data_IF_810436459224
#
_entry.id   IF_810436459224
#
_cell.length_a   1.000
_cell.length_b   1.000
_cell.length_c   1.000
_cell.angle_alpha   90.00
_cell.angle_beta   90.00
_cell.angle_gamma   90.00
#
_symmetry.space_group_name_H-M   'P 1'
#
loop_
_entity.id
_entity.type
_entity.pdbx_description
1 polymer ?
#
# COMPACT_ATOMS: atom_id res chain seq x y z
N UNK A 1 11.54 -37.96 -34.09
CA UNK A 1 12.71 -37.11 -33.97
C UNK A 1 12.46 -36.05 -34.61
N UNK A 2 13.11 -35.03 -33.78
CA UNK A 2 12.77 -33.31 -33.50
C UNK A 2 11.61 -32.89 -32.71
N UNK A 3 11.64 -32.60 -31.49
CA UNK A 3 10.99 -31.79 -30.92
C UNK A 3 12.01 -30.99 -29.30
N UNK A 4 13.31 -31.54 -29.90
CA UNK A 4 14.50 -30.41 -28.59
C UNK A 4 14.73 -29.62 -29.05
N UNK A 5 14.70 -28.40 -30.44
CA UNK A 5 15.21 -27.62 -30.70
C UNK A 5 14.63 -26.69 -30.69
N UNK A 6 13.34 -26.60 -30.28
CA UNK A 6 12.82 -25.63 -30.75
C UNK A 6 12.77 -24.87 -29.04
N UNK A 7 12.73 -25.76 -28.20
CA UNK A 7 12.45 -25.19 -26.40
C UNK A 7 13.29 -24.86 -26.24
N UNK A 8 15.00 -24.90 -26.95
CA UNK A 8 16.28 -24.27 -26.67
C UNK A 8 16.42 -22.80 -27.01
N UNK A 9 16.08 -22.46 -28.48
CA UNK A 9 16.12 -21.33 -29.35
C UNK A 9 14.88 -20.27 -28.03
N UNK A 10 13.30 -20.74 -27.53
CA UNK A 10 12.87 -20.02 -26.92
C UNK A 10 13.30 -19.34 -25.81
N UNK A 11 14.43 -20.42 -25.22
CA UNK A 11 14.92 -19.80 -23.73
C UNK A 11 15.79 -18.48 -24.24
N UNK A 12 17.21 -19.19 -25.42
CA UNK A 12 17.76 -17.98 -25.97
C UNK A 12 17.36 -16.91 -26.22
N UNK A 13 16.57 -16.69 -26.89
CA UNK A 13 15.87 -15.41 -27.78
C UNK A 13 15.49 -14.89 -26.10
N UNK A 14 14.84 -15.31 -25.13
CA UNK A 14 14.45 -14.34 -23.76
C UNK A 14 15.52 -13.89 -22.94
N UNK A 15 16.87 -15.06 -23.08
CA UNK A 15 17.92 -14.39 -22.14
C UNK A 15 18.90 -13.61 -22.69
N UNK A 16 18.66 -13.19 -24.38
CA UNK A 16 19.21 -12.09 -25.34
C UNK A 16 18.74 -10.68 -24.97
N UNK A 17 17.33 -11.18 -24.46
CA UNK A 17 16.31 -9.76 -24.43
C UNK A 17 16.42 -9.26 -23.12
N UNK A 18 16.55 -9.86 -22.03
CA UNK A 18 17.00 -9.67 -21.05
C UNK A 18 18.50 -9.00 -20.67
N UNK A 19 20.01 -9.71 -21.74
CA UNK A 19 20.32 -8.93 -21.72
C UNK A 19 20.88 -7.94 -22.36
N UNK A 20 19.92 -7.41 -23.70
CA UNK A 20 19.71 -5.90 -24.27
C UNK A 20 18.69 -5.09 -23.16
N UNK A 21 18.20 -5.36 -22.07
CA UNK A 21 17.37 -4.89 -21.00
C UNK A 21 18.58 -4.03 -20.13
N UNK A 22 18.93 -4.89 -19.80
CA UNK A 22 20.65 -4.81 -19.04
C UNK A 22 21.50 -3.59 -19.53
N UNK A 23 21.91 -4.06 -20.96
CA UNK A 23 22.86 -2.77 -21.43
C UNK A 23 21.99 -1.63 -22.31
N UNK A 24 21.24 -1.95 -21.81
CA UNK A 24 20.22 -0.69 -22.26
C UNK A 24 19.83 0.36 -21.20
N UNK A 25 19.17 0.02 -20.05
CA UNK A 25 19.61 0.44 -19.34
C UNK A 25 20.49 1.83 -18.88
N UNK A 26 20.65 3.27 -18.40
CA UNK A 26 21.50 4.14 -18.54
C UNK A 26 21.60 4.07 -17.32
N UNK A 27 22.49 3.67 -16.05
CA UNK A 27 23.17 3.92 -15.52
C UNK A 27 23.90 4.52 -15.40
N UNK A 28 23.41 6.08 -14.32
CA UNK A 28 24.46 7.27 -13.61
C UNK A 28 22.78 8.16 -13.28
N UNK A 29 22.94 7.67 -11.92
CA UNK A 29 22.75 9.20 -10.82
C UNK A 29 23.75 8.75 -9.93
N UNK A 30 24.72 9.25 -10.10
CA UNK A 30 25.89 9.41 -8.87
C UNK A 30 25.75 10.05 -7.46
N UNK A 31 24.89 9.57 -6.71
CA UNK A 31 24.58 10.53 -5.38
C UNK A 31 25.89 10.77 -4.11
N UNK A 32 27.25 10.48 -4.77
CA UNK A 32 27.86 10.62 -3.55
C UNK A 32 28.63 12.02 -2.91
N UNK A 33 28.25 12.86 -3.85
CA UNK A 33 28.62 14.22 -3.75
C UNK A 33 27.62 15.37 -3.21
N UNK A 34 26.27 15.17 -3.05
CA UNK A 34 25.64 15.96 -2.69
C UNK A 34 25.43 15.41 -0.79
N UNK A 35 25.60 13.88 -0.39
CA UNK A 35 25.59 13.75 0.86
C UNK A 35 26.71 14.02 1.85
N UNK A 36 28.07 13.68 1.50
CA UNK A 36 29.02 14.32 1.95
C UNK A 36 29.41 15.90 1.91
N UNK A 37 28.34 16.71 1.40
CA UNK A 37 28.53 18.39 1.98
C UNK A 37 28.05 18.54 3.45
N UNK A 38 27.09 17.62 3.50
CA UNK A 38 25.87 18.04 4.63
C UNK A 38 26.50 17.38 5.78
N UNK A 39 27.19 16.48 6.12
CA UNK A 39 27.88 16.14 6.99
C UNK A 39 29.31 16.08 7.22
N UNK A 40 29.40 17.52 7.17
CA UNK A 40 30.89 18.18 7.35
C UNK A 40 30.66 19.16 8.32
N UNK A 41 29.21 20.04 8.10
CA UNK A 41 28.83 21.26 8.86
C UNK A 41 28.15 20.90 10.36
N UNK A 42 28.02 19.82 10.55
CA UNK A 42 26.92 19.81 12.26
C UNK A 42 27.98 19.57 12.98
N UNK A 43 28.94 18.90 13.35
CA UNK A 43 30.00 18.78 14.81
C UNK A 43 30.38 19.62 15.12
N UNK A 44 29.70 20.38 16.38
CA UNK A 44 30.38 21.18 17.60
C UNK A 44 29.92 20.78 18.50
N UNK A 45 31.11 20.57 19.48
CA UNK A 45 30.93 20.47 21.24
C UNK A 45 30.36 19.39 22.10
N UNK A 46 30.84 17.95 22.22
CA UNK A 46 31.51 17.59 23.72
C UNK A 46 30.31 17.69 24.53
N UNK A 47 29.92 16.82 25.56
CA UNK A 47 29.66 17.08 26.94
C UNK A 47 29.58 15.49 27.67
N UNK A 48 30.54 14.97 28.20
CA UNK A 48 30.80 13.89 29.36
C UNK A 48 28.90 13.49 29.93
N UNK A 49 29.21 12.08 30.01
CA UNK A 49 29.57 10.41 31.14
C UNK A 49 28.78 11.09 32.51
N UNK A 50 27.32 10.23 32.88
CA UNK A 50 27.32 9.57 34.40
C UNK A 50 26.73 8.36 33.73
N UNK A 51 27.48 7.06 34.15
CA UNK A 51 26.88 5.91 34.60
C UNK A 51 26.77 5.78 36.03
N UNK A 52 25.45 4.97 36.10
CA UNK A 52 25.10 4.11 36.98
C UNK A 52 24.37 3.07 37.24
N UNK A 53 24.26 2.07 37.25
CA UNK A 53 24.09 0.37 37.39
C UNK A 53 23.00 0.33 38.84
N UNK A 54 22.13 0.10 38.45
CA UNK A 54 21.03 -0.85 40.18
C UNK A 54 20.87 -2.12 39.57
N UNK A 55 21.62 -3.39 40.02
CA UNK A 55 20.81 -4.70 40.15
C UNK A 55 20.04 -4.63 41.55
N UNK A 56 18.76 -5.83 41.29
CA UNK A 56 18.01 -6.74 42.31
C UNK A 56 16.95 -7.60 41.73
N UNK A 57 17.15 -8.75 41.38
CA UNK A 57 16.27 -9.44 42.09
C UNK A 57 15.66 -10.14 42.05
N UNK A 58 15.17 -12.11 41.44
CA UNK A 58 14.23 -12.66 41.30
C UNK A 58 13.19 -13.26 42.46
N UNK A 59 11.94 -13.33 42.08
CA UNK A 59 11.17 -14.19 43.15
C UNK A 59 10.38 -14.87 42.19
N UNK A 60 10.71 -16.56 42.22
CA UNK A 60 10.09 -17.48 41.72
C UNK A 60 9.13 -18.17 42.70
N UNK A 61 8.16 -18.40 42.28
CA UNK A 61 6.73 -18.96 42.72
C UNK A 61 5.77 -19.46 42.03
N UNK A 62 5.74 -20.59 41.42
CA UNK A 62 4.44 -21.20 40.39
C UNK A 62 3.24 -20.93 40.55
N UNK A 63 2.19 -21.02 39.44
CA UNK A 63 0.77 -21.91 39.34
C UNK A 63 0.95 -21.26 37.62
N UNK A 64 0.67 -22.48 37.02
CA UNK A 64 0.11 -22.91 36.13
C UNK A 64 -0.92 -22.42 35.64
N UNK A 65 -0.75 -21.45 34.88
CA UNK A 65 -1.45 -20.32 33.76
C UNK A 65 -1.23 -19.98 32.23
N UNK A 66 -2.27 -19.98 31.67
CA UNK A 66 -2.11 -20.21 30.51
C UNK A 66 -1.85 -19.32 29.80
N UNK A 67 -0.63 -18.82 29.40
CA UNK A 67 -0.06 -17.21 29.11
C UNK A 67 -0.89 -16.82 27.83
N UNK A 68 -1.60 -16.12 28.15
CA UNK A 68 -2.38 -15.20 27.76
C UNK A 68 -1.92 -13.66 28.22
N UNK A 69 -0.46 -13.60 27.70
CA UNK A 69 0.19 -12.03 27.88
C UNK A 69 -0.99 -10.77 27.32
N UNK A 70 -1.95 -10.67 28.28
CA UNK A 70 -2.61 -8.84 28.23
C UNK A 70 -1.49 -8.41 29.04
N UNK A 71 -0.63 -7.77 27.71
CA UNK A 71 0.20 -6.64 28.33
C UNK A 71 -0.71 -5.38 28.00
N UNK A 72 -1.58 -5.06 29.62
CA UNK A 72 -2.23 -4.19 29.68
C UNK A 72 -1.29 -3.00 30.85
N UNK A 73 -1.34 -1.71 29.73
CA UNK A 73 -0.87 -0.76 29.45
C UNK A 73 0.63 -0.13 30.29
N UNK A 74 1.95 0.07 29.94
CA UNK A 74 2.45 0.80 29.71
C UNK A 74 3.58 1.10 28.90
N UNK A 75 3.35 1.97 27.98
CA UNK A 75 3.92 2.03 26.92
C UNK A 75 4.68 3.30 26.53
N UNK A 76 6.07 2.71 27.42
CA UNK A 76 7.39 3.54 27.41
C UNK A 76 8.13 3.57 26.02
N UNK A 77 7.85 4.08 25.57
CA UNK A 77 8.41 3.25 23.96
C UNK A 77 9.84 3.77 24.25
N UNK A 78 10.76 2.73 24.31
CA UNK A 78 11.96 2.40 23.94
C UNK A 78 12.34 3.33 22.30
N UNK A 79 12.68 4.38 21.97
CA UNK A 79 12.92 4.79 20.67
C UNK A 79 13.81 3.79 19.95
N UNK A 80 13.28 3.75 18.75
CA UNK A 80 14.25 3.26 17.70
C UNK A 80 15.68 2.61 17.88
N UNK A 81 15.47 1.69 18.52
CA UNK A 81 16.63 0.93 18.66
C UNK A 81 16.11 -0.87 18.15
N UNK A 82 16.69 -0.61 17.11
CA UNK A 82 16.98 -1.73 16.06
C UNK A 82 17.09 -0.82 14.55
N UNK A 83 17.20 0.12 14.19
CA UNK A 83 18.30 0.61 13.07
C UNK A 83 19.34 -0.41 12.63
N UNK A 84 19.20 -0.80 12.00
CA UNK A 84 20.35 -2.07 11.30
C UNK A 84 20.45 -3.58 11.81
N UNK A 85 19.79 -4.38 11.36
CA UNK A 85 19.89 -5.44 10.85
C UNK A 85 20.17 -5.36 8.99
N UNK A 86 21.48 -4.66 8.61
CA UNK A 86 21.58 -5.25 7.25
C UNK A 86 21.38 -6.57 7.00
N UNK A 87 20.88 -7.07 6.09
CA UNK A 87 20.84 -8.20 5.20
C UNK A 87 19.56 -8.88 4.63
N UNK A 88 18.47 -8.22 4.79
CA UNK A 88 16.55 -9.22 4.51
C UNK A 88 16.21 -7.72 3.49
N UNK A 89 15.91 -7.70 2.37
CA UNK A 89 14.93 -6.81 2.09
C UNK A 89 14.08 -6.78 2.16
N UNK A 90 12.88 -5.95 2.88
CA UNK A 90 11.59 -6.27 3.76
C UNK A 90 10.49 -6.39 2.64
N UNK A 91 9.14 -6.87 2.84
CA UNK A 91 8.39 -6.95 1.93
C UNK A 91 7.81 -5.29 1.51
N UNK A 92 8.61 -4.08 2.32
CA UNK A 92 7.53 -3.24 1.40
C UNK A 92 8.81 -2.61 0.21
N UNK A 93 10.14 -2.89 0.53
CA UNK A 93 11.49 -2.88 -0.23
C UNK A 93 11.28 -2.93 -1.74
N UNK A 94 10.72 -4.69 -1.67
CA UNK A 94 10.53 -5.45 -2.77
C UNK A 94 8.54 -5.24 -3.38
N UNK A 95 7.72 -4.58 -2.97
CA UNK A 95 6.63 -3.87 -3.63
C UNK A 95 6.97 -3.53 -4.70
N UNK A 96 5.39 -2.86 -5.47
CA UNK A 96 6.05 -1.76 -7.12
C UNK A 96 5.60 -0.89 -6.53
N UNK A 97 5.06 -0.75 -5.56
CA UNK A 97 4.48 0.35 -4.25
C UNK A 97 5.83 1.55 -4.39
N UNK A 98 6.09 2.76 -5.09
CA UNK A 98 7.33 3.46 -3.99
C UNK A 98 7.29 4.44 -2.99
N UNK A 99 5.83 4.45 -2.60
CA UNK A 99 5.52 5.20 -1.32
C UNK A 99 5.90 4.07 -0.31
N UNK A 100 5.37 2.92 -0.22
CA UNK A 100 5.91 1.56 0.18
C UNK A 100 7.62 1.23 0.89
N UNK A 101 8.37 1.40 -0.41
CA UNK A 101 9.72 1.56 -0.40
C UNK A 101 10.42 2.62 -0.01
N UNK A 102 9.76 3.83 0.09
CA UNK A 102 10.11 4.94 0.54
C UNK A 102 9.98 4.85 2.29
N UNK A 103 8.60 4.26 2.24
CA UNK A 103 8.25 4.45 3.49
C UNK A 103 9.36 3.77 4.78
N UNK A 104 9.96 2.65 4.30
CA UNK A 104 11.46 1.98 4.91
C UNK A 104 12.19 3.04 4.81
N UNK A 105 13.24 3.35 4.04
CA UNK A 105 14.35 4.24 3.17
C UNK A 105 13.98 5.45 4.17
N UNK A 106 12.89 5.87 4.26
CA UNK A 106 12.94 7.19 5.50
C UNK A 106 12.53 6.98 6.53
N UNK A 107 12.40 5.23 7.38
CA UNK A 107 11.76 5.37 8.40
C UNK A 107 10.87 5.82 8.82
N UNK A 108 9.56 5.59 8.07
CA UNK A 108 8.29 5.92 8.55
C UNK A 108 7.42 4.57 8.50
N UNK A 109 7.82 3.79 8.82
CA UNK A 109 7.41 2.20 9.28
C UNK A 109 7.50 2.24 10.38
N UNK A 110 6.60 1.20 11.33
CA UNK A 110 6.92 1.18 12.86
C UNK A 110 7.01 -0.63 12.58
N UNK A 111 8.68 -1.04 13.01
CA UNK A 111 8.73 -2.39 13.16
C UNK A 111 8.23 -3.13 14.55
N UNK A 112 7.71 -4.44 14.54
CA UNK A 112 6.46 -4.93 15.33
C UNK A 112 7.40 -6.46 15.42
N UNK A 113 6.87 -6.59 16.19
CA UNK A 113 7.49 -8.37 16.62
C UNK A 113 5.93 -9.00 17.20
N UNK A 114 4.55 -8.37 16.25
CA UNK A 114 3.51 -8.92 16.71
C UNK A 114 3.00 -9.95 15.44
N UNK A 115 2.38 -10.86 16.45
CA UNK A 115 2.48 -12.27 15.82
C UNK A 115 1.69 -13.04 16.75
N UNK A 116 0.70 -14.25 16.05
CA UNK A 116 -0.40 -14.98 16.79
C UNK A 116 0.22 -16.59 15.82
N UNK A 117 0.22 -17.70 16.77
CA UNK A 117 0.37 -19.16 16.61
C UNK A 117 -0.73 -19.70 16.64
N UNK A 118 -1.14 -20.66 15.33
CA UNK A 118 -2.36 -22.07 15.50
C UNK A 118 -1.86 -23.15 15.13
N UNK A 119 -1.74 -24.09 15.48
CA UNK A 119 -1.66 -25.44 14.79
C UNK A 119 -0.38 -25.32 14.20
N UNK A 120 1.07 -25.26 15.24
CA UNK A 120 2.04 -24.99 14.14
C UNK A 120 2.35 -24.07 12.91
N UNK A 121 1.32 -22.91 12.72
CA UNK A 121 1.65 -21.65 12.14
C UNK A 121 1.42 -20.68 12.31
N UNK A 122 2.48 -19.82 12.27
CA UNK A 122 2.71 -18.52 13.21
C UNK A 122 2.50 -17.79 11.67
N UNK A 123 1.42 -16.55 11.95
CA UNK A 123 1.55 -15.64 11.17
C UNK A 123 2.28 -14.20 11.93
N UNK A 124 2.76 -13.48 11.50
CA UNK A 124 3.50 -12.05 11.84
C UNK A 124 3.19 -11.47 11.00
N UNK A 125 3.20 -9.97 11.93
CA UNK A 125 3.24 -8.43 11.19
C UNK A 125 4.27 -7.91 11.69
N UNK A 126 5.61 -8.02 10.97
CA UNK A 126 6.69 -7.13 11.16
C UNK A 126 6.32 -6.00 10.60
N UNK A 127 6.04 -5.46 10.35
CA UNK A 127 5.68 -3.96 9.87
C UNK A 127 4.59 -3.52 9.10
N UNK A 128 4.11 -1.79 9.80
CA UNK A 128 2.98 -1.12 9.46
C UNK A 128 3.21 0.19 9.06
N UNK A 129 2.68 0.73 8.07
CA UNK A 129 2.80 2.47 8.14
C UNK A 129 1.42 2.74 7.68
N UNK A 130 1.37 4.40 7.97
CA UNK A 130 0.01 4.87 8.11
C UNK A 130 0.30 6.00 7.11
N UNK A 131 0.00 6.76 6.95
CA UNK A 131 0.37 8.16 6.11
C UNK A 131 -0.91 9.09 6.55
N UNK A 132 -2.29 8.73 7.14
CA UNK A 132 -3.64 9.05 6.81
C UNK A 132 -4.05 9.28 6.09
N UNK A 133 -3.91 8.09 4.57
CA UNK A 133 -4.99 8.50 3.40
C UNK A 133 -5.14 6.52 3.31
N UNK A 134 -3.92 6.09 3.59
CA UNK A 134 -4.33 4.62 3.70
C UNK A 134 -3.29 3.55 4.97
N UNK A 135 -3.38 2.81 5.69
CA UNK A 135 -2.59 1.70 6.45
C UNK A 135 -2.35 0.39 5.14
N UNK A 136 -1.35 0.38 5.31
CA UNK A 136 -0.16 -0.75 5.26
C UNK A 136 0.06 -1.61 6.30
N UNK A 137 0.33 -2.78 5.70
CA UNK A 137 1.02 -4.37 6.86
C UNK A 137 1.62 -4.98 5.68
N UNK A 138 2.91 -5.71 6.11
CA UNK A 138 2.93 -6.42 5.97
C UNK A 138 2.80 -7.43 6.80
N UNK A 139 2.48 -8.56 6.00
CA UNK A 139 2.17 -9.88 7.10
C UNK A 139 3.34 -11.19 6.41
N UNK A 140 3.86 -12.39 7.09
CA UNK A 140 4.69 -13.10 6.77
C UNK A 140 4.13 -14.64 7.24
N UNK A 141 4.04 -15.94 6.97
CA UNK A 141 4.08 -16.58 7.27
C UNK A 141 5.20 -17.58 8.00
N UNK A 142 5.50 -17.56 9.37
CA UNK A 142 6.44 -18.38 9.64
C UNK A 142 5.94 -20.22 9.60
N UNK A 143 6.70 -20.90 9.10
CA UNK A 143 6.25 -22.25 9.65
C UNK A 143 7.24 -23.08 10.29
N UNK A 144 6.55 -23.84 11.32
CA UNK A 144 7.28 -24.07 12.76
C UNK A 144 7.79 -25.89 12.46
N UNK A 145 8.69 -26.18 12.99
CA UNK A 145 10.06 -27.23 12.51
C UNK A 145 9.24 -28.22 11.88
N UNK A 146 8.01 -28.25 12.87
CA UNK A 146 6.74 -30.19 12.75
C UNK A 146 6.40 -29.98 11.58
N UNK A 147 5.77 -29.03 10.07
CA UNK A 147 5.44 -29.03 9.02
C UNK A 147 7.26 -29.22 8.12
N UNK A 148 7.88 -29.14 8.26
CA UNK A 148 8.86 -29.08 7.91
C UNK A 148 9.18 -30.90 7.42
N UNK A 149 9.01 -31.54 8.52
CA UNK A 149 9.43 -33.18 8.78
C UNK A 149 7.88 -33.62 8.50
N UNK A 150 6.92 -32.85 8.13
CA UNK A 150 5.16 -33.83 7.79
C UNK A 150 5.34 -33.44 5.87
N UNK A 151 5.57 -32.50 5.33
CA UNK A 151 6.18 -32.44 3.91
C UNK A 151 6.99 -33.29 3.55
N UNK A 152 8.36 -33.21 4.18
CA UNK A 152 8.83 -34.64 3.62
C UNK A 152 8.72 -36.15 3.91
N UNK A 153 7.53 -36.08 4.95
CA UNK A 153 7.12 -37.76 4.91
C UNK A 153 6.33 -38.04 4.06
N UNK A 154 5.55 -37.25 3.71
CA UNK A 154 3.65 -37.88 2.40
C UNK A 154 3.95 -37.42 1.28
N UNK A 155 5.21 -37.15 0.57
CA UNK A 155 5.36 -36.58 -0.76
C UNK A 155 5.01 -35.48 -1.36
N UNK A 156 5.32 -34.16 -0.73
CA UNK A 156 5.27 -32.92 -1.09
C UNK A 156 3.90 -32.67 -1.84
N UNK A 157 3.03 -31.97 -1.35
CA UNK A 157 2.24 -31.53 -2.02
C UNK A 157 2.32 -30.18 -1.73
N UNK A 158 3.84 -29.85 -2.67
CA UNK A 158 4.01 -27.84 -2.65
C UNK A 158 2.44 -27.37 -2.12
N UNK A 159 2.65 -26.44 -0.98
CA UNK A 159 1.53 -25.39 -0.92
C UNK A 159 1.98 -24.49 -2.31
N UNK A 160 1.79 -24.30 -3.08
CA UNK A 160 1.33 -24.26 -4.31
C UNK A 160 0.63 -22.61 -4.49
N UNK A 161 -0.26 -22.95 -3.49
CA UNK A 161 -0.73 -21.88 -3.06
C UNK A 161 -0.30 -21.16 -1.74
N UNK A 162 0.21 -19.84 -1.87
CA UNK A 162 0.67 -18.90 -1.12
C UNK A 162 0.08 -18.16 -0.29
N UNK A 163 0.46 -17.76 1.11
CA UNK A 163 -0.33 -17.50 2.46
C UNK A 163 -1.51 -16.27 1.91
N UNK A 164 -1.33 -15.77 0.94
CA UNK A 164 -2.60 -14.89 -0.17
C UNK A 164 -4.11 -15.60 -0.55
N UNK A 165 -3.40 -16.98 -0.75
CA UNK A 165 -4.65 -17.87 -1.51
C UNK A 165 -5.58 -18.37 -0.48
N UNK A 166 -4.87 -18.87 0.92
CA UNK A 166 -5.03 -19.54 1.84
C UNK A 166 -5.44 -18.48 3.08
N UNK A 167 -5.82 -16.92 3.50
CA UNK A 167 -6.44 -16.93 3.61
C UNK A 167 -7.86 -16.57 3.00
N UNK A 168 -9.04 -16.77 3.95
CA UNK A 168 -9.93 -17.14 3.72
C UNK A 168 -11.23 -16.17 3.97
N UNK A 169 -10.71 -15.14 4.96
CA UNK A 169 -11.45 -14.57 5.55
C UNK A 169 -10.42 -12.79 6.66
N UNK A 170 -11.02 -11.89 6.45
CA UNK A 170 -10.20 -11.09 7.51
C UNK A 170 -11.25 -10.07 7.76
N UNK A 171 -11.40 -9.84 9.01
CA UNK A 171 -11.68 -8.67 10.06
C UNK A 171 -11.08 -7.66 10.48
N UNK A 172 -11.12 -6.57 10.29
CA UNK A 172 -10.43 -5.22 10.95
C UNK A 172 -11.34 -4.21 11.86
N UNK A 173 -10.45 -3.96 12.99
CA UNK A 173 -11.51 -3.42 14.09
C UNK A 173 -9.84 -2.56 14.53
N UNK A 174 -10.82 -1.33 14.75
CA UNK A 174 -10.30 0.05 15.28
C UNK A 174 -10.93 0.50 16.80
N UNK A 175 -9.68 0.53 16.99
CA UNK A 175 -9.76 0.24 18.84
C UNK A 175 -11.35 -0.48 19.26
N UNK A 176 -11.35 -1.61 19.14
CA UNK A 176 -12.33 -2.82 19.07
C UNK A 176 -13.36 -2.56 18.14
N UNK A 177 -13.82 -1.61 17.77
CA UNK A 177 -15.01 -1.34 16.57
C UNK A 177 -14.57 -2.11 15.31
N UNK A 178 -15.65 -2.26 14.82
CA UNK A 178 -15.02 -2.77 13.07
C UNK A 178 -14.80 -1.10 11.98
N UNK A 179 -14.14 -1.77 11.24
CA UNK A 179 -13.47 -0.30 10.51
C UNK A 179 -14.64 0.08 9.67
N UNK A 180 -15.32 -0.95 9.36
CA UNK A 180 -17.22 -0.37 8.69
C UNK A 180 -17.40 1.24 9.70
N UNK A 181 -17.80 0.98 10.79
CA UNK A 181 -18.51 2.00 11.13
C UNK A 181 -17.51 3.50 11.00
N UNK A 182 -16.69 3.92 10.48
CA UNK A 182 -16.21 4.45 9.40
C UNK A 182 -16.25 4.47 8.03
N UNK A 183 -16.86 4.10 7.31
CA UNK A 183 -17.64 3.66 6.21
C UNK A 183 -19.25 4.87 6.16
N UNK A 184 -19.46 5.33 5.41
CA UNK A 184 -20.32 6.44 5.09
C UNK A 184 -21.74 5.35 5.03
N UNK A 185 -22.94 5.79 6.11
CA UNK A 185 -24.24 5.06 5.64
C UNK A 185 -24.75 4.86 4.19
N UNK A 186 -24.49 5.21 3.38
CA UNK A 186 -25.26 5.03 1.91
C UNK A 186 -24.81 3.32 1.19
N UNK A 187 -24.51 2.53 2.09
CA UNK A 187 -24.13 0.82 1.46
C UNK A 187 -22.71 1.07 0.35
N UNK A 188 -21.81 2.13 1.43
CA UNK A 188 -20.51 2.03 0.77
C UNK A 188 -19.53 0.99 1.67
N UNK A 189 -18.49 0.63 1.36
CA UNK A 189 -17.55 0.02 2.47
C UNK A 189 -16.47 0.08 2.84
N UNK A 190 -15.83 -0.03 3.42
CA UNK A 190 -13.94 -0.11 3.11
C UNK A 190 -13.38 -1.38 2.73
N UNK A 191 -12.88 -1.98 1.78
CA UNK A 191 -12.43 -2.85 1.16
C UNK A 191 -10.58 -2.80 2.19
N UNK A 192 -10.82 -4.50 1.62
CA UNK A 192 -8.89 -4.53 2.05
C UNK A 192 -8.86 -5.12 0.75
N UNK A 193 -7.39 -4.84 0.57
CA UNK A 193 -6.76 -5.14 -0.71
C UNK A 193 -5.45 -6.22 0.12
N UNK A 194 -5.38 -6.95 -0.76
CA UNK A 194 -3.94 -7.89 -0.86
C UNK A 194 -3.49 -7.87 -2.41
N UNK A 195 -2.04 -7.92 -1.97
CA UNK A 195 -0.86 -7.93 -2.62
C UNK A 195 -0.06 -9.04 -2.47
N UNK A 196 0.71 -9.85 -3.29
CA UNK A 196 1.49 -10.16 -3.05
C UNK A 196 3.11 -9.80 -2.40
N UNK A 197 3.54 -10.76 -1.27
CA UNK A 197 4.65 -10.12 -0.43
C UNK A 197 6.27 -10.38 -1.34
N UNK A 198 7.16 -10.65 -0.83
CA UNK A 198 8.31 -10.59 -1.40
C UNK A 198 8.21 -12.62 -2.29
N UNK A 199 7.50 -13.11 -1.42
CA UNK A 199 7.72 -14.30 -1.91
C UNK A 199 6.33 -15.27 -1.33
N UNK A 200 6.04 -16.83 -1.74
CA UNK A 200 4.68 -17.14 -1.04
C UNK A 200 4.18 -17.18 0.46
N UNK A 201 4.99 -16.90 1.44
CA UNK A 201 4.99 -16.93 2.34
C UNK A 201 4.85 -15.42 3.08
N UNK A 202 4.47 -14.83 2.28
CA UNK A 202 4.44 -12.96 2.88
C UNK A 202 3.16 -12.22 1.91
N UNK A 203 2.65 -11.25 2.55
CA UNK A 203 1.73 -10.79 1.56
C UNK A 203 1.89 -8.88 2.46
N UNK A 204 1.01 -8.48 1.36
CA UNK A 204 0.52 -7.20 1.81
C UNK A 204 -0.04 -6.76 1.74
N UNK A 205 -1.34 -6.28 2.94
CA UNK A 205 -2.48 -5.87 3.23
C UNK A 205 -2.58 -4.22 3.17
N UNK A 206 -3.83 -4.13 2.35
CA UNK A 206 -3.58 -2.53 2.96
C UNK A 206 -5.29 -2.05 2.55
N UNK A 207 -5.73 -0.72 3.45
CA UNK A 207 -7.09 -0.43 3.78
C UNK A 207 -7.39 0.99 3.75
N UNK A 208 -8.24 1.51 3.66
CA UNK A 208 -8.11 2.77 3.69
C UNK A 208 -9.59 3.68 4.30
N UNK A 209 -9.74 4.73 5.11
CA UNK A 209 -10.56 5.23 5.03
C UNK A 209 -11.95 6.38 3.98
N UNK A 210 -13.10 5.88 4.12
CA UNK A 210 -13.83 6.81 2.96
C UNK A 210 -14.06 8.41 3.17
N UNK A 211 -13.25 8.83 4.05
CA UNK A 211 -13.38 9.98 4.41
C UNK A 211 -13.56 11.43 3.10
N UNK A 212 -13.57 11.07 2.13
CA UNK A 212 -13.36 12.11 0.68
C UNK A 212 -14.79 11.13 0.12
N UNK A 213 -15.40 9.83 0.90
CA UNK A 213 -16.49 9.88 0.36
C UNK A 213 -17.74 9.89 1.17
N UNK A 214 -17.74 10.56 2.20
CA UNK A 214 -18.62 10.60 2.81
C UNK A 214 -18.40 10.09 4.18
N UNK A 215 -17.73 9.33 4.53
CA UNK A 215 -17.39 8.32 5.60
C UNK A 215 -16.82 9.27 6.52
N UNK A 216 -16.03 8.62 8.04
CA UNK A 216 -15.39 9.04 8.88
C UNK A 216 -13.98 8.60 8.47
N UNK A 217 -12.77 9.99 9.10
CA UNK A 217 -11.65 10.06 9.28
C UNK A 217 -11.24 9.06 9.77
N UNK A 218 -9.90 8.53 9.93
CA UNK A 218 -9.36 7.17 10.52
C UNK A 218 -8.38 8.27 11.82
N UNK A 219 -8.76 7.66 12.85
CA UNK A 219 -7.63 8.58 14.23
C UNK A 219 -6.10 8.23 13.58
N UNK A 220 -5.31 9.43 14.29
CA UNK A 220 -4.30 9.77 13.69
C UNK A 220 -3.28 8.49 14.50
N UNK A 221 -3.79 7.94 15.76
CA UNK A 221 -3.47 7.25 16.62
C UNK A 221 -4.79 5.76 16.89
N UNK A 222 -4.14 4.60 16.68
CA UNK A 222 -5.36 3.80 16.86
C UNK A 222 -4.36 2.15 17.32
N UNK A 223 -5.39 1.08 17.88
CA UNK A 223 -5.15 -0.09 18.21
C UNK A 223 -5.63 -0.80 17.06
N UNK A 224 -5.57 -0.99 16.36
CA UNK A 224 -6.21 -1.97 15.30
C UNK A 224 -5.79 -3.18 15.32
N UNK A 225 -6.78 -4.49 15.40
CA UNK A 225 -7.24 -5.53 15.98
C UNK A 225 -7.78 -6.38 14.57
N UNK A 226 -6.57 -7.09 14.09
CA UNK A 226 -6.60 -8.25 13.10
C UNK A 226 -6.75 -9.29 13.09
N UNK A 227 -8.38 -10.18 12.77
CA UNK A 227 -8.66 -11.30 12.87
C UNK A 227 -8.55 -12.13 11.49
N UNK A 228 -7.44 -12.82 11.51
CA UNK A 228 -7.49 -13.52 9.87
C UNK A 228 -7.47 -14.99 9.93
N UNK A 229 -8.73 -15.83 9.42
CA UNK A 229 -9.03 -16.76 8.86
C UNK A 229 -7.93 -17.15 7.88
N UNK A 230 -7.88 -18.36 8.46
CA UNK A 230 -6.72 -19.51 7.20
C UNK A 230 -6.97 -20.69 7.17
N UNK A 231 -7.02 -21.20 5.71
CA UNK A 231 -7.88 -22.43 5.63
C UNK A 231 -7.13 -23.34 5.85
N UNK A 232 -7.80 -24.87 6.53
CA UNK A 232 -7.42 -25.54 7.22
C UNK A 232 -6.61 -25.40 8.71
N UNK A 233 -7.20 -23.84 9.38
CA UNK A 233 -6.67 -23.82 10.98
C UNK A 233 -8.40 -23.26 11.14
N UNK A 234 -8.51 -24.10 12.68
CA UNK A 234 -9.97 -24.07 12.70
C UNK A 234 -10.30 -22.58 13.38
N UNK A 235 -9.24 -21.85 14.22
CA UNK A 235 -8.93 -20.77 15.09
C UNK A 235 -8.64 -19.50 14.49
N UNK A 236 -9.42 -18.59 14.23
CA UNK A 236 -8.22 -17.57 13.31
C UNK A 236 -7.37 -16.85 14.04
N UNK A 237 -6.56 -16.15 13.77
CA UNK A 237 -5.22 -15.41 13.99
C UNK A 237 -5.89 -13.89 14.66
N UNK A 238 -5.25 -13.45 15.88
CA UNK A 238 -5.81 -12.51 16.36
C UNK A 238 -4.58 -11.77 16.80
N UNK A 239 -4.02 -10.92 16.05
CA UNK A 239 -3.29 -9.93 16.10
C UNK A 239 -3.30 -8.33 16.80
N UNK A 240 -2.63 -7.50 17.47
CA UNK A 240 -3.04 -6.59 17.39
C UNK A 240 -1.77 -5.47 17.32
N UNK A 241 -2.19 -4.15 17.13
CA UNK A 241 -0.94 -3.52 15.93
C UNK A 241 -1.09 -1.99 16.35
N UNK A 242 -0.14 -1.47 17.41
CA UNK A 242 -0.02 -0.29 17.77
C UNK A 242 -0.17 0.89 16.11
N UNK A 243 -1.12 1.66 15.93
CA UNK A 243 -0.74 1.85 14.34
C UNK A 243 -0.76 3.66 14.82
N UNK A 244 0.34 4.47 14.25
CA UNK A 244 0.69 5.13 14.88
C UNK A 244 0.62 6.12 12.91
N UNK A 245 0.25 7.64 12.94
CA UNK A 245 0.47 8.33 11.64
C UNK A 245 1.76 8.60 11.80
N UNK A 246 2.73 8.37 10.70
CA UNK A 246 3.99 8.36 10.88
C UNK A 246 4.34 9.50 9.93
N UNK A 247 3.56 9.92 8.93
CA UNK A 247 3.77 10.93 8.05
C UNK A 247 3.84 12.11 8.50
N UNK A 248 4.02 13.61 8.29
CA UNK A 248 4.00 15.15 8.56
C UNK A 248 2.54 15.29 7.76
N UNK A 249 2.49 16.85 7.76
CA UNK A 249 1.62 17.12 7.29
C UNK A 249 1.43 16.79 5.92
N UNK A 250 -0.12 16.59 4.96
CA UNK A 250 0.10 16.63 3.89
C UNK A 250 -0.19 18.10 3.48
N UNK A 251 0.33 18.29 2.31
CA UNK A 251 -0.20 19.45 1.23
C UNK A 251 -1.20 19.05 0.50
N UNK A 252 -2.70 19.19 0.96
CA UNK A 252 -3.75 19.42 0.76
C UNK A 252 -4.39 20.85 -0.49
N UNK A 253 -4.94 20.58 -1.75
CA UNK A 253 -5.14 21.04 -2.91
C UNK A 253 -7.18 21.02 -2.78
N UNK A 254 -7.58 22.05 -2.63
CA UNK A 254 -9.16 22.12 -3.25
C UNK A 254 -9.46 22.97 -4.52
N UNK A 255 -9.37 22.13 -5.75
CA UNK A 255 -9.34 23.04 -6.32
C UNK A 255 -10.74 23.28 -6.90
N UNK A 256 -11.78 22.53 -6.66
CA UNK A 256 -13.01 22.20 -7.08
C UNK A 256 -13.54 22.76 -8.37
N UNK A 257 -12.44 22.16 -9.17
CA UNK A 257 -12.10 22.76 -10.71
C UNK A 257 -13.47 21.75 -11.41
N UNK A 258 -14.26 22.32 -11.76
CA UNK A 258 -15.51 21.30 -12.57
C UNK A 258 -15.48 21.85 -14.13
N UNK A 259 -15.51 20.24 -14.95
CA UNK A 259 -15.61 20.72 -16.48
C UNK A 259 -16.64 19.83 -17.00
N UNK A 260 -17.21 20.44 -18.32
CA UNK A 260 -18.55 19.91 -18.61
C UNK A 260 -18.29 19.15 -19.87
N UNK A 261 -18.36 17.94 -20.02
CA UNK A 261 -18.15 17.03 -21.08
C UNK A 261 -19.56 16.14 -21.17
N UNK A 262 -20.44 16.80 -22.64
CA UNK A 262 -21.75 15.99 -22.83
C UNK A 262 -22.61 15.64 -22.39
N UNK A 263 -22.59 15.07 -21.45
CA UNK A 263 -24.03 14.56 -20.28
C UNK A 263 -23.57 14.50 -18.94
N UNK A 264 -22.44 15.02 -18.70
CA UNK A 264 -22.24 15.03 -17.50
C UNK A 264 -21.25 15.79 -16.95
N UNK A 265 -20.72 16.70 -15.86
CA UNK A 265 -19.66 17.31 -15.17
C UNK A 265 -19.25 16.33 -14.54
N UNK A 266 -17.56 16.98 -14.97
CA UNK A 266 -16.62 15.84 -13.99
C UNK A 266 -15.66 16.97 -13.52
N UNK A 267 -15.16 17.00 -11.81
CA UNK A 267 -15.07 17.36 -11.24
C UNK A 267 -13.72 17.09 -10.17
N UNK A 268 -13.08 17.71 -10.23
CA UNK A 268 -11.72 17.80 -9.27
C UNK A 268 -11.78 18.40 -8.06
N UNK A 269 -12.26 17.56 -7.01
CA UNK A 269 -12.28 18.37 -5.81
C UNK A 269 -11.33 18.67 -4.82
N UNK A 270 -10.21 17.49 -4.26
CA UNK A 270 -9.70 17.77 -3.49
C UNK A 270 -8.01 16.56 -4.12
N UNK A 271 -6.84 17.30 -3.49
CA UNK A 271 -5.83 16.73 -4.03
C UNK A 271 -5.24 16.75 -2.39
N UNK A 272 -4.25 15.43 -2.64
CA UNK A 272 -3.47 15.08 -1.40
C UNK A 272 -2.37 14.81 -1.12
N UNK A 273 -0.96 15.10 -1.15
CA UNK A 273 -0.01 14.61 -1.51
C UNK A 273 0.61 14.50 0.34
N UNK A 274 1.45 13.16 0.33
CA UNK A 274 1.69 12.54 1.12
C UNK A 274 2.91 12.06 1.07
N UNK A 275 4.14 11.60 1.49
CA UNK A 275 5.08 10.89 1.39
C UNK A 275 5.14 9.64 0.73
N UNK A 276 4.04 9.32 1.14
CA UNK A 276 3.78 7.72 1.02
C UNK A 276 2.57 7.53 -0.39
N UNK A 277 1.81 8.49 -0.28
CA UNK A 277 0.54 8.53 -0.89
C UNK A 277 0.15 9.88 -1.88
N UNK A 278 -0.44 10.03 -3.10
CA UNK A 278 -1.13 10.86 -3.17
C UNK A 278 -2.33 10.57 -3.83
N UNK A 279 -3.26 11.53 -2.85
CA UNK A 279 -4.78 11.19 -3.11
C UNK A 279 -5.18 12.33 -4.19
N UNK A 280 -6.37 11.97 -4.88
CA UNK A 280 -7.45 12.31 -5.70
C UNK A 280 -8.78 12.52 -6.14
N UNK A 281 -9.20 13.39 -5.35
CA UNK A 281 -10.97 13.13 -5.55
C UNK A 281 -11.12 13.68 -6.38
N UNK A 282 -12.41 12.72 -7.37
CA UNK A 282 -12.84 13.42 -8.17
C UNK A 282 -14.61 13.26 -8.22
N UNK A 283 -15.22 13.98 -8.41
CA UNK A 283 -16.78 14.11 -8.79
C UNK A 283 -17.42 13.66 -9.95
N UNK A 284 -17.81 12.66 -10.64
CA UNK A 284 -18.91 12.72 -11.86
C UNK A 284 -20.25 13.27 -11.39
N UNK A 285 -21.11 14.09 -11.85
CA UNK A 285 -22.31 13.88 -12.21
C UNK A 285 -23.03 13.63 -13.29
N UNK A 286 -23.98 13.07 -13.61
CA UNK A 286 -25.08 13.03 -14.61
C UNK A 286 -25.62 13.79 -15.32
N UNK A 287 -26.20 14.26 -16.04
CA UNK A 287 -27.12 15.50 -16.43
C UNK A 287 -28.70 15.24 -17.30
N UNK A 288 -29.37 15.62 -16.41
CA UNK A 288 -30.58 15.47 -17.30
C UNK A 288 -31.08 13.60 -16.76
N UNK A 289 -31.52 13.11 -18.54
CA UNK A 289 -32.10 11.26 -17.99
C UNK A 289 -30.80 10.53 -18.25
N UNK A 290 -29.85 10.86 -18.06
CA UNK A 290 -28.35 10.17 -18.42
C UNK A 290 -28.26 9.50 -17.41
N UNK A 291 -28.19 7.98 -17.62
CA UNK A 291 -27.24 7.10 -16.79
C UNK A 291 -26.34 6.92 -16.98
N UNK A 292 -25.51 5.84 -15.68
CA UNK A 292 -24.16 5.66 -15.70
C UNK A 292 -24.01 4.44 -16.58
N UNK A 293 -22.96 4.35 -18.07
CA UNK A 293 -23.10 3.18 -18.64
C UNK A 293 -21.78 2.75 -18.54
N UNK A 294 -20.80 1.28 -18.75
CA UNK A 294 -19.93 0.97 -19.14
C UNK A 294 -18.56 1.77 -18.69
N UNK A 295 -18.21 2.14 -20.16
CA UNK A 295 -17.60 3.65 -20.30
C UNK A 295 -17.43 4.80 -19.28
N UNK A 296 -18.31 5.30 -18.70
CA UNK A 296 -18.39 6.36 -17.68
C UNK A 296 -18.19 5.82 -16.49
N UNK A 297 -18.53 4.68 -15.94
CA UNK A 297 -18.22 3.98 -14.61
C UNK A 297 -16.80 3.78 -14.81
N UNK A 298 -16.34 3.51 -15.67
CA UNK A 298 -14.71 2.72 -15.91
C UNK A 298 -13.64 3.95 -16.39
N UNK A 299 -14.42 5.23 -16.32
CA UNK A 299 -13.37 6.74 -16.64
C UNK A 299 -12.09 6.77 -15.64
N UNK A 300 -10.93 7.07 -16.15
CA UNK A 300 -9.96 6.59 -15.64
C UNK A 300 -9.17 8.25 -15.38
N UNK A 301 -8.02 8.69 -14.62
CA UNK A 301 -7.61 9.70 -15.31
C UNK A 301 -5.83 9.40 -14.73
N UNK A 302 -5.21 9.83 -15.92
CA UNK A 302 -3.73 9.93 -15.53
C UNK A 302 -2.97 11.36 -14.89
N UNK A 303 -1.94 11.74 -14.17
CA UNK A 303 -1.37 12.20 -13.58
C UNK A 303 -0.23 12.57 -13.86
N UNK A 304 0.63 13.93 -14.10
CA UNK A 304 1.56 14.18 -14.93
C UNK A 304 2.01 15.05 -13.80
N UNK A 305 3.38 15.55 -14.18
CA UNK A 305 3.98 16.62 -13.45
C UNK A 305 4.30 17.44 -14.54
N UNK A 306 4.70 18.70 -14.33
CA UNK A 306 5.42 19.60 -14.64
C UNK A 306 6.65 18.82 -15.98
N UNK A 307 6.85 18.20 -15.55
CA UNK A 307 7.91 17.28 -16.67
C UNK A 307 7.57 16.55 -17.48
N UNK A 308 6.35 16.08 -17.90
CA UNK A 308 5.61 15.28 -18.37
C UNK A 308 5.95 13.74 -18.10
N UNK A 309 6.91 13.47 -16.57
CA UNK A 309 6.26 12.09 -16.07
C UNK A 309 4.53 11.73 -16.01
N UNK A 310 4.56 10.57 -16.40
CA UNK A 310 3.40 10.18 -15.32
C UNK A 310 3.82 9.42 -14.15
N UNK A 311 2.29 9.60 -13.62
CA UNK A 311 1.90 9.05 -11.85
C UNK A 311 1.30 7.80 -12.19
N UNK A 312 2.40 6.13 -11.34
CA UNK A 312 1.52 4.82 -11.40
C UNK A 312 0.15 5.03 -10.53
N UNK A 313 -0.94 4.53 -10.93
CA UNK A 313 -1.97 3.95 -10.29
C UNK A 313 -1.89 2.78 -9.49
N UNK A 314 -1.81 3.66 -7.94
CA UNK A 314 -1.67 1.97 -6.92
C UNK A 314 -3.36 1.70 -6.84
N UNK A 315 -4.11 2.39 -6.69
CA UNK A 315 -5.69 1.99 -6.31
C UNK A 315 -6.65 3.27 -6.46
N UNK A 316 -7.86 2.76 -6.83
CA UNK A 316 -8.93 3.45 -7.08
C UNK A 316 -9.96 3.08 -6.73
N UNK A 317 -11.08 3.58 -5.33
CA UNK A 317 -12.03 3.36 -5.67
C UNK A 317 -13.27 4.31 -5.78
N UNK A 318 -14.55 4.12 -6.47
CA UNK A 318 -15.46 4.91 -6.64
C UNK A 318 -16.71 3.88 -6.27
N UNK A 319 -17.31 5.50 -5.52
CA UNK A 319 -18.86 4.99 -5.47
C UNK A 319 -20.25 5.70 -5.67
N UNK A 320 -20.79 5.08 -6.38
CA UNK A 320 -22.43 5.74 -6.87
C UNK A 320 -23.40 4.95 -6.17
N UNK A 321 -24.49 5.43 -5.19
CA UNK A 321 -25.68 4.92 -5.33
C UNK A 321 -26.17 4.41 -6.16
N UNK A 322 -27.13 3.33 -6.13
CA UNK A 322 -28.27 2.35 -7.28
C UNK A 322 -29.22 3.91 -7.66
N UNK A 323 -28.84 3.67 -9.12
CA UNK A 323 -29.66 4.39 -9.45
C UNK A 323 -29.36 5.90 -9.07
N UNK A 324 -28.27 6.33 -8.54
CA UNK A 324 -27.64 7.29 -8.29
C UNK A 324 -26.75 8.35 -9.84
N UNK A 325 -27.16 9.36 -9.88
CA UNK A 325 -26.45 10.31 -10.73
C UNK A 325 -25.07 11.06 -10.57
N UNK A 326 -24.58 10.65 -9.19
CA UNK A 326 -23.37 10.86 -8.67
C UNK A 326 -22.27 10.17 -8.65
N UNK A 327 -21.33 9.96 -8.99
CA UNK A 327 -19.84 8.72 -8.94
C UNK A 327 -18.89 9.73 -8.02
N UNK A 328 -18.29 9.39 -7.21
CA UNK A 328 -17.27 10.38 -6.38
C UNK A 328 -16.15 8.87 -6.32
N UNK A 329 -14.83 9.22 -6.91
CA UNK A 329 -14.33 8.47 -7.02
C UNK A 329 -12.46 8.90 -6.20
N UNK A 330 -12.13 8.18 -5.76
CA UNK A 330 -10.82 8.71 -4.93
C UNK A 330 -9.77 7.56 -5.49
N UNK A 331 -9.32 8.48 -6.05
CA UNK A 331 -7.62 7.76 -6.58
C UNK A 331 -6.35 7.62 -5.81
N UNK A 332 -5.49 6.89 -5.82
CA UNK A 332 -4.26 6.52 -5.03
C UNK A 332 -3.14 6.40 -5.92
N UNK A 333 -2.09 7.36 -6.11
CA UNK A 333 -1.34 7.14 -6.47
C UNK A 333 -0.01 7.14 -5.97
N UNK A 334 1.31 6.49 -6.55
CA UNK A 334 2.84 6.75 -5.90
C UNK A 334 2.97 8.44 -5.68
N UNK A 335 3.73 8.20 -4.07
CA UNK A 335 3.92 9.77 -3.86
C UNK A 335 4.79 10.50 -5.30
N UNK A 336 4.77 11.98 -4.76
CA UNK A 336 5.76 12.40 -5.62
C UNK A 336 7.07 12.75 -5.13
N UNK A 337 8.39 12.83 -5.95
CA UNK A 337 9.37 12.86 -5.01
C UNK A 337 9.65 14.08 -4.31
N UNK A 338 9.11 14.94 -4.74
CA UNK A 338 8.98 16.22 -3.63
C UNK A 338 7.54 17.09 -4.48
N UNK A 339 7.45 18.35 -3.95
CA UNK A 339 5.96 18.89 -4.16
C UNK A 339 6.36 19.58 -5.62
N UNK A 340 5.24 19.37 -6.78
CA UNK A 340 5.54 19.40 -7.80
C UNK A 340 5.21 20.61 -8.06
N UNK A 341 5.67 21.57 -9.52
CA UNK A 341 5.06 22.86 -9.56
C UNK A 341 3.97 22.83 -9.91
N UNK A 342 3.38 21.65 -10.97
CA UNK A 342 2.53 21.48 -11.40
C UNK A 342 1.83 20.44 -11.36
N UNK A 343 0.62 20.14 -11.54
CA UNK A 343 -0.06 18.53 -11.35
C UNK A 343 -1.05 19.04 -12.55
N UNK A 344 -0.71 17.93 -13.71
CA UNK A 344 -1.98 18.28 -14.50
C UNK A 344 -2.61 16.45 -14.88
N UNK A 345 -3.39 16.75 -14.71
CA UNK A 345 -4.89 15.89 -14.91
C UNK A 345 -5.50 15.22 -16.20
N UNK A 346 -5.28 14.01 -16.68
CA UNK A 346 -6.10 13.88 -18.07
C UNK A 346 -7.22 12.85 -18.06
N UNK A 347 -8.18 13.15 -17.78
CA UNK A 347 -9.27 12.20 -17.44
C UNK A 347 -9.17 11.42 -19.14
N UNK A 348 -9.43 9.92 -19.02
CA UNK A 348 -9.74 8.71 -20.20
C UNK A 348 -10.91 8.05 -19.60
N UNK A 349 -11.63 7.57 -20.96
CA UNK A 349 -12.30 6.30 -20.87
C UNK A 349 -11.41 5.36 -21.48
N UNK A 350 -11.45 3.83 -21.53
CA UNK A 350 -10.63 2.78 -21.35
C UNK A 350 -11.32 2.37 -22.58
N UNK A 351 -10.60 1.71 -23.95
CA UNK A 351 -11.15 1.28 -24.81
C UNK A 351 -11.74 -0.43 -24.66
N UNK A 352 -12.99 -0.54 -24.80
CA UNK A 352 -13.45 -2.15 -24.93
C UNK A 352 -13.35 -2.47 -26.16
N UNK A 353 -13.26 -3.75 -25.88
CA UNK A 353 -13.33 -4.63 -27.59
C UNK A 353 -15.32 -4.43 -27.82
N UNK A 354 -15.75 -4.92 -28.86
CA UNK A 354 -16.73 -4.91 -29.39
C UNK A 354 -17.64 -5.51 -28.55
N UNK A 355 -17.60 -6.43 -27.58
CA UNK A 355 -18.22 -7.42 -26.79
C UNK A 355 -18.53 -6.28 -25.24
N UNK A 356 -17.98 -5.39 -25.28
CA UNK A 356 -17.77 -4.34 -23.86
C UNK A 356 -17.59 -5.03 -22.89
N UNK A 357 -17.25 -5.99 -22.56
CA UNK A 357 -16.92 -7.15 -21.39
C UNK A 357 -14.81 -7.17 -20.83
N UNK A 358 -14.47 -6.76 -21.97
CA UNK A 358 -13.01 -6.88 -22.28
C UNK A 358 -12.50 -5.80 -22.80
N UNK A 359 -11.11 -5.24 -22.49
CA UNK A 359 -10.50 -3.93 -22.84
C UNK A 359 -9.79 -4.26 -24.11
N UNK A 360 -9.65 -3.55 -25.34
CA UNK A 360 -8.67 -3.76 -25.78
C UNK A 360 -7.19 -2.85 -25.21
N UNK A 361 -6.16 -3.81 -25.51
CA UNK A 361 -4.85 -3.76 -24.91
C UNK A 361 -3.95 -3.47 -25.96
N UNK A 362 -2.99 -2.80 -25.42
CA UNK A 362 -1.53 -2.15 -26.32
C UNK A 362 -0.68 -3.73 -26.33
N UNK A 363 0.69 -3.14 -26.77
CA UNK A 363 1.58 -4.41 -27.03
C UNK A 363 2.30 -4.64 -25.51
N UNK A 364 2.23 -4.20 -24.46
CA UNK A 364 2.67 -4.50 -23.40
C UNK A 364 1.51 -4.89 -22.28
N UNK A 365 0.27 -4.99 -22.84
CA UNK A 365 -0.96 -5.72 -22.35
C UNK A 365 -1.56 -4.77 -21.42
N UNK A 366 -1.71 -3.37 -21.53
CA UNK A 366 -2.23 -2.16 -20.55
C UNK A 366 -3.81 -2.28 -21.23
N UNK A 367 -4.50 -1.60 -20.88
CA UNK A 367 -5.75 -0.80 -21.43
C UNK A 367 -5.23 -0.06 -22.64
N UNK A 368 -5.71 0.28 -23.86
CA UNK A 368 -5.36 0.99 -24.38
C UNK A 368 -6.46 2.16 -24.37
N UNK A 369 -6.16 3.58 -23.55
CA UNK A 369 -7.02 4.99 -23.41
C UNK A 369 -7.43 5.43 -24.25
N UNK A 370 -8.43 6.54 -24.46
CA UNK A 370 -8.90 7.56 -25.08
C UNK A 370 -9.31 8.79 -24.31
N UNK A 371 -8.07 9.49 -24.19
CA UNK A 371 -8.50 11.03 -23.67
C UNK A 371 -9.06 12.17 -23.65
N UNK A 372 -9.60 12.36 -22.83
CA UNK A 372 -10.64 13.66 -23.03
C UNK A 372 -9.93 15.28 -23.23
N UNK A 373 -10.05 15.50 -23.75
CA UNK A 373 -8.81 16.93 -23.33
C UNK A 373 -9.48 18.02 -22.97
N UNK A 374 -11.06 18.00 -23.06
CA UNK A 374 -11.97 19.34 -23.10
C UNK A 374 -12.31 19.17 -21.17
N UNK A 375 -11.80 17.94 -20.54
CA UNK A 375 -11.52 17.32 -18.94
C UNK A 375 -9.80 17.64 -18.48
N UNK A 376 -9.28 17.92 -19.36
CA UNK A 376 -7.79 18.07 -18.59
C UNK A 376 -7.85 19.80 -17.86
N UNK A 377 -7.18 19.28 -16.71
CA UNK A 377 -7.13 20.32 -15.76
C UNK A 377 -5.47 20.51 -15.05
N UNK A 378 -5.17 21.44 -15.23
CA UNK A 378 -3.65 22.28 -14.38
C UNK A 378 -3.70 22.44 -13.49
N UNK A 379 -3.09 22.13 -12.43
CA UNK A 379 -3.08 22.98 -11.07
C UNK A 379 -1.36 23.30 -10.62
N UNK A 380 -1.68 24.17 -9.89
CA UNK A 380 -0.62 24.94 -9.61
C UNK A 380 -0.56 24.57 -8.50
N UNK A 381 0.71 24.04 -7.66
CA UNK A 381 0.99 23.78 -6.47
C UNK A 381 1.98 24.96 -5.70
N UNK A 382 1.84 24.88 -4.19
CA UNK A 382 2.32 26.21 -3.23
C UNK A 382 3.71 25.52 -3.33
N UNK A 383 4.85 26.42 -3.55
CA UNK A 383 6.21 25.83 -3.07
C UNK A 383 6.29 25.81 -1.25
N UNK A 384 7.03 24.65 -1.53
CA UNK A 384 7.37 24.68 0.42
C UNK A 384 7.74 25.45 1.18
N UNK A 385 7.19 25.30 1.79
CA UNK A 385 7.35 26.39 2.99
C UNK A 385 8.82 25.78 3.64
N UNK A 386 9.93 26.32 3.51
CA UNK A 386 11.03 26.18 4.14
C UNK A 386 11.51 26.45 5.52
#
# INVERSE_FOLDING_TARGET
MSTRSEVDDVQDVQLERIEQLIRNTPMAIDLTEPTMERYKNSNGSSGARHDKRQKITAIIASAAAFFIIVISGSFVSPTMAASIKHGLASIFNLSDDLGLKSAEDNGLVTHLEAKDTHQGLTLKVPLVTYDGSRVAIGLEQEQGQEQEQQQAAFGGTDSEDGIINRISDIDLFIDGKSIQTFAPDSSNSIGILQYPGKDNNSSIMEFSDLHNQGGKAFPSNFNLGLNIKVSGIEEPFRIHIPVERNTGSFLVLQPSVSKHYKNFDFTIDKIELSPLTTTITTHLRLLGDAEFDVPTRSMGIDVFDEKGNIFNLLSGNGWNATGGTELVTEYRFNPFPSTPQKIIIKPYFMRFKQDKTSFQLDEDGYPIVDYIPELEVTLLCPPESR
#
